data_IF_800990489446
#
_entry.id   IF_800990489446
#
_cell.length_a   1.000
_cell.length_b   1.000
_cell.length_c   1.000
_cell.angle_alpha   90.00
_cell.angle_beta   90.00
_cell.angle_gamma   90.00
#
_symmetry.space_group_name_H-M   'P 1'
#
loop_
_entity.id
_entity.type
_entity.pdbx_description
1 polymer ?
#
# COMPACT_ATOMS: atom_id res chain seq x y z
N UNK A 1 0.27 -14.41 16.23
CA UNK A 1 0.92 -13.51 15.23
C UNK A 1 -0.23 -12.34 15.93
N UNK A 2 0.76 -11.07 15.96
CA UNK A 2 -0.04 -9.54 15.95
C UNK A 2 -0.47 -9.11 14.60
N UNK A 3 -1.15 -9.44 13.94
CA UNK A 3 -1.66 -8.51 12.97
C UNK A 3 -1.47 -6.70 12.90
N UNK A 4 -1.80 -6.74 13.49
CA UNK A 4 -1.78 -4.84 13.67
C UNK A 4 -0.44 -4.88 14.38
N UNK A 5 0.96 -4.37 13.76
CA UNK A 5 2.01 -4.05 14.58
C UNK A 5 1.51 -2.27 14.86
N UNK A 6 2.30 -1.55 15.73
CA UNK A 6 2.65 -0.17 15.99
C UNK A 6 3.33 0.66 15.14
N UNK A 7 4.13 -0.18 14.45
CA UNK A 7 4.84 0.58 12.84
C UNK A 7 4.01 0.26 11.86
N UNK A 8 3.47 -0.91 11.61
CA UNK A 8 2.20 -0.66 10.35
C UNK A 8 1.54 0.27 10.49
N UNK A 9 0.59 0.78 12.02
CA UNK A 9 -0.10 1.71 11.91
C UNK A 9 0.27 2.68 12.05
N UNK A 10 1.89 3.27 12.46
CA UNK A 10 2.17 4.64 11.99
C UNK A 10 2.27 5.01 10.57
N UNK A 11 3.04 3.99 9.78
CA UNK A 11 2.46 4.11 8.36
C UNK A 11 1.24 3.93 7.64
N UNK A 12 0.56 3.77 8.05
CA UNK A 12 -1.19 3.84 7.80
C UNK A 12 -1.33 5.39 7.80
N UNK A 13 -1.32 5.76 8.88
CA UNK A 13 -1.08 7.56 9.25
C UNK A 13 -0.07 8.36 8.26
N UNK A 14 0.77 8.04 7.97
CA UNK A 14 1.51 8.49 7.27
C UNK A 14 0.84 8.70 5.52
N UNK A 15 1.02 7.13 5.43
CA UNK A 15 0.14 6.64 4.01
C UNK A 15 -1.65 7.45 3.59
N UNK A 16 -2.23 7.56 4.77
CA UNK A 16 -2.64 8.50 4.51
C UNK A 16 -3.05 9.71 4.28
N UNK A 17 -2.30 10.46 5.10
CA UNK A 17 -1.90 12.00 5.27
C UNK A 17 -1.25 11.99 4.08
N UNK A 18 -0.57 11.44 2.97
CA UNK A 18 0.40 11.68 1.53
C UNK A 18 -0.44 11.53 0.66
N UNK A 19 -1.42 10.17 0.81
CA UNK A 19 -2.61 9.79 0.07
C UNK A 19 -3.70 11.10 -0.18
N UNK A 20 -3.92 11.61 0.90
CA UNK A 20 -4.97 12.69 0.84
C UNK A 20 -4.50 14.78 0.14
N UNK A 21 -2.87 14.43 0.84
CA UNK A 21 -2.88 15.50 0.14
C UNK A 21 -1.97 15.63 -1.18
N UNK A 22 -1.44 14.70 -2.36
CA UNK A 22 -1.68 14.25 -3.18
C UNK A 22 -3.09 14.17 -4.18
N UNK A 23 -4.50 13.95 -3.74
CA UNK A 23 -5.41 13.96 -4.23
C UNK A 23 -5.27 15.31 -4.28
N UNK A 24 -5.38 16.09 -3.46
CA UNK A 24 -5.97 17.55 -3.68
C UNK A 24 -4.78 18.48 -4.43
N UNK A 25 -3.25 18.26 -4.16
CA UNK A 25 -2.68 18.69 -4.84
C UNK A 25 -2.92 17.78 -6.55
N UNK A 26 -3.06 17.07 -6.58
CA UNK A 26 -3.60 16.47 -8.26
C UNK A 26 -5.39 17.61 -8.74
N UNK A 27 -5.85 17.31 -7.90
CA UNK A 27 -7.20 18.57 -8.08
C UNK A 27 -6.98 19.50 -8.65
N UNK A 28 -5.81 20.00 -8.31
CA UNK A 28 -5.38 21.68 -8.02
C UNK A 28 -4.55 21.67 -9.47
N UNK A 29 -3.99 21.25 -10.00
CA UNK A 29 -3.31 20.67 -11.06
C UNK A 29 -4.48 20.27 -12.43
N UNK A 30 -5.06 19.16 -12.00
CA UNK A 30 -5.64 18.89 -13.11
C UNK A 30 -7.02 20.34 -13.84
N UNK A 31 -7.17 21.39 -12.59
CA UNK A 31 -8.12 21.98 -11.87
C UNK A 31 -7.35 23.31 -13.36
N UNK A 32 -6.14 23.84 -13.04
CA UNK A 32 -4.88 24.27 -13.44
C UNK A 32 -4.91 23.63 -15.16
N UNK A 33 -5.41 22.92 -15.44
CA UNK A 33 -4.72 22.12 -16.79
C UNK A 33 -3.19 21.93 -16.85
N UNK A 34 -2.16 21.85 -16.27
CA UNK A 34 -1.39 21.44 -16.29
C UNK A 34 -0.82 20.17 -16.20
N UNK A 35 -0.13 19.75 -17.28
CA UNK A 35 0.43 18.73 -17.69
C UNK A 35 1.09 17.60 -16.74
N UNK A 36 2.37 19.12 -16.85
CA UNK A 36 3.48 18.85 -16.31
C UNK A 36 3.46 18.89 -14.13
N UNK A 37 2.64 19.54 -14.16
CA UNK A 37 2.25 19.57 -13.02
C UNK A 37 1.57 18.48 -12.17
N UNK A 38 0.64 17.79 -12.80
CA UNK A 38 0.22 15.94 -12.64
C UNK A 38 1.29 15.13 -12.81
N UNK A 39 1.99 15.31 -13.83
CA UNK A 39 3.18 14.07 -13.55
C UNK A 39 4.26 14.25 -12.87
N UNK A 40 4.89 15.83 -12.45
CA UNK A 40 5.50 15.78 -11.24
C UNK A 40 5.03 15.49 -9.76
N UNK A 41 3.95 15.71 -9.47
CA UNK A 41 2.88 15.57 -8.16
C UNK A 41 3.30 13.94 -8.20
N UNK A 42 2.43 13.37 -9.17
CA UNK A 42 2.62 11.80 -9.52
C UNK A 42 4.09 11.33 -9.00
N UNK A 43 4.88 11.71 -9.92
CA UNK A 43 5.92 11.21 -9.65
C UNK A 43 6.42 11.33 -7.72
N UNK A 44 6.30 13.16 -7.34
CA UNK A 44 6.46 13.08 -6.12
C UNK A 44 5.98 11.53 -5.06
N UNK A 45 4.63 11.66 -5.04
CA UNK A 45 3.92 11.19 -4.55
C UNK A 45 4.60 9.37 -4.42
N UNK A 46 4.59 8.80 -5.99
CA UNK A 46 5.48 7.37 -6.31
C UNK A 46 6.99 7.28 -5.15
N UNK A 47 7.68 8.56 -5.28
CA UNK A 47 8.41 8.29 -4.73
C UNK A 47 8.50 8.46 -2.78
N UNK A 48 7.94 9.12 -2.41
CA UNK A 48 7.16 9.75 -1.09
C UNK A 48 6.93 8.17 -0.30
N UNK A 49 5.57 7.72 -1.34
CA UNK A 49 5.28 6.41 -0.92
C UNK A 49 6.29 5.24 -0.28
N UNK A 50 7.23 5.07 -1.69
CA UNK A 50 8.28 4.15 -1.58
C UNK A 50 8.73 4.04 -0.33
N UNK A 51 9.86 5.48 -0.02
CA UNK A 51 10.65 5.98 1.21
C UNK A 51 10.16 5.51 2.18
N UNK A 52 8.60 6.04 2.28
CA UNK A 52 7.93 5.63 3.27
C UNK A 52 7.84 3.92 3.40
N UNK A 53 7.16 3.42 2.95
CA UNK A 53 7.28 2.14 2.92
C UNK A 53 8.57 1.24 3.34
N UNK A 54 9.62 1.90 2.63
CA UNK A 54 11.01 0.77 2.77
C UNK A 54 11.01 1.46 4.21
N UNK A 55 11.44 2.47 4.69
CA UNK A 55 11.79 3.13 5.97
C UNK A 55 10.98 2.61 7.49
N UNK A 56 9.59 2.89 6.98
CA UNK A 56 8.76 1.61 8.13
C UNK A 56 9.11 0.18 8.28
N UNK A 57 8.86 -0.49 6.78
CA UNK A 57 9.22 -2.03 6.88
C UNK A 57 10.44 -2.35 6.99
N UNK A 58 11.97 -1.85 7.26
CA UNK A 58 12.82 -2.03 7.55
C UNK A 58 13.07 -1.96 9.44
N UNK A 59 12.35 -0.88 9.44
CA UNK A 59 12.27 -0.94 11.25
C UNK A 59 11.61 -2.00 12.04
N UNK A 60 10.60 -2.64 11.16
CA UNK A 60 9.75 -3.42 11.45
C UNK A 60 10.35 -4.86 11.04
N UNK A 61 10.99 -5.28 10.22
CA UNK A 61 11.91 -6.24 10.19
C UNK A 61 12.88 -6.76 11.37
N UNK A 62 13.38 -5.36 11.57
CA UNK A 62 14.70 -5.56 13.17
C UNK A 62 13.98 -5.42 14.12
N UNK A 63 12.59 -5.19 14.20
CA UNK A 63 11.64 -5.18 15.65
C UNK A 63 10.68 -6.57 15.47
N UNK A 64 10.63 -7.25 15.08
CA UNK A 64 9.36 -7.93 14.62
C UNK A 64 9.76 -9.12 13.43
N UNK A 65 9.90 -10.54 13.97
CA UNK A 65 10.32 -11.53 13.28
C UNK A 65 9.40 -12.14 12.42
N UNK A 66 8.63 -10.84 11.64
CA UNK A 66 7.66 -11.27 10.72
C UNK A 66 8.48 -11.59 9.18
N UNK A 67 7.60 -12.76 8.79
CA UNK A 67 7.83 -12.93 7.21
C UNK A 67 7.57 -12.52 6.22
N UNK A 68 6.47 -11.99 6.30
CA UNK A 68 5.89 -11.15 4.99
C UNK A 68 5.44 -9.35 5.38
N UNK A 69 6.42 -9.15 5.39
CA UNK A 69 6.39 -7.38 5.43
C UNK A 69 5.71 -6.87 4.27
N UNK A 70 6.53 -7.23 3.33
CA UNK A 70 6.10 -6.55 2.25
C UNK A 70 4.33 -7.15 1.50
N UNK A 71 3.56 -7.85 1.97
CA UNK A 71 2.62 -8.34 1.43
C UNK A 71 1.26 -7.31 2.68
N UNK A 72 2.10 -6.98 3.63
CA UNK A 72 1.25 -6.46 4.68
C UNK A 72 0.92 -4.54 4.13
N UNK A 73 2.12 -4.42 3.86
CA UNK A 73 2.74 -2.54 3.40
C UNK A 73 1.72 -2.88 2.10
N UNK A 74 2.58 -3.44 1.24
CA UNK A 74 1.10 -3.43 0.18
C UNK A 74 -0.19 -3.61 0.00
N UNK A 75 -0.64 -4.25 0.99
CA UNK A 75 -2.55 -4.24 1.14
C UNK A 75 -2.72 -3.07 2.01
N UNK A 76 -1.89 -2.59 2.69
CA UNK A 76 -2.43 -1.23 3.81
C UNK A 76 -2.93 -0.01 2.93
N UNK A 77 -1.54 -0.30 1.65
CA UNK A 77 -1.14 1.23 0.50
C UNK A 77 -2.70 0.89 -0.10
N UNK A 78 -2.94 -0.17 -0.72
CA UNK A 78 -3.83 -0.32 -1.22
C UNK A 78 -5.23 -0.31 -0.77
N UNK A 79 -5.73 -0.27 0.09
CA UNK A 79 -6.67 -0.04 1.34
C UNK A 79 -7.02 1.73 1.40
N UNK A 80 -5.65 2.13 1.66
CA UNK A 80 -5.69 3.36 1.91
C UNK A 80 -6.10 4.08 0.51
N UNK A 81 -5.04 4.03 -0.62
CA UNK A 81 -5.30 4.78 -1.68
C UNK A 81 -6.72 4.75 -2.19
N UNK A 82 -7.15 3.06 -2.47
CA UNK A 82 -8.69 3.41 -2.95
C UNK A 82 -9.94 3.75 -1.74
N UNK A 83 -9.62 3.38 -0.56
CA UNK A 83 -10.77 4.08 0.33
C UNK A 83 -10.57 5.72 0.21
N UNK A 84 -9.16 6.26 0.14
CA UNK A 84 -9.02 8.08 0.02
C UNK A 84 -9.59 8.31 -1.73
N UNK A 85 -9.50 7.49 -2.48
CA UNK A 85 -9.87 7.92 -3.70
C UNK A 85 -11.54 7.93 -4.09
N UNK A 86 -11.91 7.05 -3.56
CA UNK A 86 -13.41 6.85 -3.67
C UNK A 86 -14.07 8.20 -1.99
N UNK A 87 -13.70 8.52 -1.32
CA UNK A 87 -13.77 9.21 -0.29
C UNK A 87 -14.00 11.13 -1.17
N UNK A 88 -12.80 11.08 -1.82
CA UNK A 88 -12.36 11.88 -2.77
C UNK A 88 -13.51 12.62 -3.59
N UNK A 89 -13.41 11.42 -4.62
CA UNK A 89 -14.69 11.37 -5.61
C UNK A 89 -16.32 11.92 -4.58
N UNK A 90 -16.40 11.24 -4.23
CA UNK A 90 -17.92 11.70 -3.47
C UNK A 90 -17.83 13.45 -2.32
N UNK A 91 -16.63 13.67 -2.24
CA UNK A 91 -16.05 15.10 -1.67
C UNK A 91 -16.55 15.55 -2.90
N UNK A 92 -16.30 15.56 -3.92
CA UNK A 92 -16.52 16.71 -4.75
C UNK A 92 -15.05 16.47 -5.79
N UNK A 93 -14.38 15.94 -5.16
CA UNK A 93 -12.79 16.07 -5.91
C UNK A 93 -12.68 15.30 -7.42
N UNK A 94 -13.29 15.78 -7.85
CA UNK A 94 -13.33 15.03 -9.60
C UNK A 94 -12.36 14.83 -10.35
N UNK A 95 -11.02 14.21 -9.68
CA UNK A 95 -10.13 14.26 -10.13
C UNK A 95 -9.89 13.14 -11.37
N UNK A 96 -10.89 12.34 -11.26
CA UNK A 96 -10.98 10.96 -12.30
C UNK A 96 -12.65 10.11 -11.78
N UNK A 97 -13.23 9.70 -13.20
CA UNK A 97 -14.49 9.32 -13.08
C UNK A 97 -14.38 8.04 -12.07
N UNK A 98 -15.72 8.01 -11.87
CA UNK A 98 -15.91 6.41 -10.99
C UNK A 98 -15.24 5.02 -11.81
N UNK A 99 -15.90 5.26 -12.84
CA UNK A 99 -15.64 4.27 -13.46
C UNK A 99 -13.65 3.70 -13.84
N UNK A 100 -12.97 4.75 -14.03
CA UNK A 100 -11.82 4.47 -13.55
C UNK A 100 -11.40 4.44 -12.19
N UNK A 101 -11.60 4.84 -11.19
CA UNK A 101 -11.75 4.53 -10.08
C UNK A 101 -11.82 3.04 -9.70
N UNK A 102 -13.08 2.65 -9.66
CA UNK A 102 -13.05 1.51 -10.48
C UNK A 102 -12.40 0.48 -10.71
N UNK A 103 -12.50 0.78 -11.69
CA UNK A 103 -10.79 -0.51 -12.81
C UNK A 103 -9.74 -0.18 -12.11
N UNK A 104 -8.98 0.80 -11.75
CA UNK A 104 -7.83 0.76 -10.71
C UNK A 104 -8.27 0.02 -9.74
N UNK A 105 -9.18 0.18 -9.10
CA UNK A 105 -9.16 -0.65 -7.71
C UNK A 105 -8.93 -2.09 -8.17
N UNK A 106 -9.93 -2.61 -9.22
CA UNK A 106 -9.99 -3.75 -9.48
C UNK A 106 -8.83 -4.36 -9.86
N UNK A 107 -8.00 -4.13 -10.92
CA UNK A 107 -6.67 -4.09 -11.25
C UNK A 107 -5.77 -3.95 -9.95
N UNK A 108 -5.65 -3.40 -9.36
CA UNK A 108 -5.01 -3.12 -8.22
C UNK A 108 -5.40 -4.23 -7.39
N UNK A 109 -6.28 -4.60 -7.07
CA UNK A 109 -6.76 -5.49 -6.00
C UNK A 109 -6.58 -6.86 -6.35
N UNK A 110 -6.47 -7.80 -8.27
CA UNK A 110 -5.74 -8.33 -8.36
C UNK A 110 -4.29 -8.94 -8.44
N UNK A 111 -3.83 -8.04 -8.69
CA UNK A 111 -2.03 -7.62 -8.02
C UNK A 111 -2.22 -8.24 -6.45
N UNK A 112 -3.37 -7.67 -5.64
CA UNK A 112 -2.90 -7.88 -4.07
C UNK A 112 -3.60 -9.25 -3.98
N UNK A 113 -4.27 -9.48 -4.76
CA UNK A 113 -4.50 -10.60 -4.60
C UNK A 113 -3.65 -12.10 -4.41
N UNK A 114 -3.16 -11.71 -6.34
CA UNK A 114 -1.98 -12.67 -6.91
C UNK A 114 -0.73 -12.83 -5.25
N UNK A 115 -0.40 -11.68 -5.04
CA UNK A 115 0.96 -11.40 -3.74
C UNK A 115 0.04 -12.20 -2.42
N UNK A 116 -0.63 -12.24 -2.58
CA UNK A 116 -1.10 -12.73 -1.11
C UNK A 116 -1.28 -14.01 -1.63
N UNK A 117 -1.50 -15.14 -2.76
CA UNK A 117 -1.85 -16.20 -2.86
C UNK A 117 -0.23 -16.77 -3.01
N UNK A 118 0.54 -16.15 -3.11
CA UNK A 118 2.53 -16.40 -3.53
C UNK A 118 3.03 -15.81 -2.01
N UNK A 119 2.26 -15.20 -0.93
CA UNK A 119 2.45 -15.37 0.14
C UNK A 119 2.00 -16.52 1.28
N UNK A 120 0.92 -17.34 0.59
CA UNK A 120 0.34 -18.33 1.24
C UNK A 120 1.24 -19.21 0.90
N UNK A 121 1.84 -19.41 -0.31
CA UNK A 121 2.83 -20.78 -0.96
C UNK A 121 3.69 -20.65 -0.38
N UNK A 122 4.57 -19.69 0.06
CA UNK A 122 6.13 -19.92 0.52
C UNK A 122 5.92 -19.98 1.97
N UNK A 123 5.24 -19.38 2.58
CA UNK A 123 4.50 -20.11 3.71
C UNK A 123 4.47 -21.25 4.13
N UNK A 124 3.51 -21.69 2.85
CA UNK A 124 3.33 -23.49 3.24
C UNK A 124 4.10 -24.35 2.92
N UNK A 125 5.71 -23.98 1.91
CA UNK A 125 6.86 -24.51 1.51
C UNK A 125 8.03 -24.18 2.86
N UNK A 126 7.77 -22.89 3.87
CA UNK A 126 9.02 -22.75 5.07
C UNK A 126 7.90 -23.79 6.49
N UNK A 127 7.11 -24.06 6.23
CA UNK A 127 6.28 -24.97 7.39
C UNK A 127 6.93 -26.45 6.92
N UNK A 128 6.85 -26.68 5.83
CA UNK A 128 7.08 -28.18 5.39
C UNK A 128 8.61 -28.67 5.04
N UNK A 129 9.31 -27.00 5.24
CA UNK A 129 10.91 -27.58 5.55
C UNK A 129 11.54 -27.90 6.55
N UNK A 130 10.53 -27.25 7.77
CA UNK A 130 11.05 -28.07 9.37
C UNK A 130 11.02 -29.40 9.44
N UNK A 131 12.19 -30.48 8.77
CA UNK A 131 11.37 -31.94 9.35
C UNK A 131 11.55 -32.25 11.01
N UNK A 132 10.57 -32.91 11.11
CA UNK A 132 9.81 -32.92 12.81
C UNK A 132 11.57 -33.47 13.30
N UNK A 133 12.07 -33.80 13.28
CA UNK A 133 13.84 -34.01 13.86
C UNK A 133 14.41 -33.31 14.23
N UNK A 134 14.27 -32.28 13.53
CA UNK A 134 15.04 -30.91 13.84
C UNK A 134 14.70 -30.35 15.11
N UNK A 135 13.28 -30.19 15.11
CA UNK A 135 12.69 -29.65 16.29
C UNK A 135 12.98 -30.28 17.39
N UNK A 136 13.20 -31.46 17.98
CA UNK A 136 13.37 -31.87 19.02
C UNK A 136 14.65 -32.60 19.51
N UNK A 137 16.10 -31.91 18.99
CA UNK A 137 17.21 -31.91 19.01
C UNK A 137 17.12 -30.85 20.30
#
# INVERSE_FOLDING_TARGET
MKALTFRLGQFAIGALLLTVLFRYALNLCIGAQTLVGTIACSIAYFCLMYFTGWSFGQKEEREYDIYDIGFRYHFMTYVICVAVGFAAHYAGWHTESIVALAATATFWGIGVLIHFILFIAERKKTIKGYARDEIFQ
#
